data_IF_676230028378
#
_entry.id   IF_676230028378
#
_cell.length_a   1.000
_cell.length_b   1.000
_cell.length_c   1.000
_cell.angle_alpha   90.00
_cell.angle_beta   90.00
_cell.angle_gamma   90.00
#
_symmetry.space_group_name_H-M   'P 1'
#
loop_
_entity.id
_entity.type
_entity.pdbx_description
1 polymer ?
#
# COMPACT_ATOMS: atom_id res chain seq x y z
N UNK A 1 -3.83 7.09 -10.80
CA UNK A 1 -4.43 8.44 -9.66
C UNK A 1 -5.62 8.33 -9.03
N UNK A 2 -5.64 8.47 -7.84
CA UNK A 2 -6.52 7.98 -7.37
C UNK A 2 -8.19 8.52 -7.24
N UNK A 3 -9.59 7.77 -7.10
CA UNK A 3 -10.76 8.75 -7.39
C UNK A 3 -10.54 9.30 -6.69
N UNK A 4 -11.35 10.42 -6.86
CA UNK A 4 -11.94 12.00 -6.29
C UNK A 4 -12.50 11.76 -4.76
N UNK A 5 -13.23 10.14 -4.48
CA UNK A 5 -13.89 9.48 -3.30
C UNK A 5 -12.54 8.87 -1.97
N UNK A 6 -11.43 8.63 -3.40
CA UNK A 6 -10.37 8.09 -2.22
C UNK A 6 -9.91 9.43 -1.78
N UNK A 7 -9.14 10.15 -2.32
CA UNK A 7 -8.85 11.63 -2.38
C UNK A 7 -9.33 12.23 -1.15
N UNK A 8 -10.34 12.36 -1.27
CA UNK A 8 -11.24 13.03 -0.11
C UNK A 8 -11.24 12.02 1.66
N UNK A 9 -11.35 10.82 1.04
CA UNK A 9 -11.39 10.12 2.21
C UNK A 9 -9.91 9.97 2.96
N UNK A 10 -8.76 10.48 2.25
CA UNK A 10 -7.27 10.60 2.67
C UNK A 10 -7.32 11.87 3.14
N UNK A 11 -7.72 12.88 3.53
CA UNK A 11 -8.44 14.38 3.49
C UNK A 11 -8.65 14.56 5.24
N UNK A 12 -9.81 13.50 4.87
CA UNK A 12 -11.02 13.68 6.24
C UNK A 12 -10.17 12.72 7.20
N UNK A 13 -9.55 12.00 6.79
CA UNK A 13 -8.44 10.87 8.06
C UNK A 13 -7.08 12.21 8.33
N UNK A 14 -6.85 12.96 7.39
CA UNK A 14 -5.85 13.84 8.04
C UNK A 14 -5.87 15.08 8.90
N UNK A 15 -7.35 15.85 8.57
CA UNK A 15 -8.41 16.66 8.92
C UNK A 15 -8.91 16.49 10.75
N UNK A 16 -8.97 15.05 11.23
CA UNK A 16 -9.10 14.16 12.13
C UNK A 16 -8.06 13.72 13.11
N UNK A 17 -7.12 13.89 12.65
CA UNK A 17 -5.71 13.61 12.89
C UNK A 17 -5.32 14.51 14.68
N UNK A 18 -4.92 13.93 15.63
CA UNK A 18 -4.07 14.23 16.33
C UNK A 18 -2.76 14.55 16.48
N UNK A 19 -2.19 13.55 15.44
CA UNK A 19 -0.42 13.95 15.30
C UNK A 19 -0.32 13.09 13.77
N UNK A 20 0.39 13.65 12.96
CA UNK A 20 0.71 12.84 12.06
C UNK A 20 1.73 12.63 12.05
N UNK A 21 2.30 11.78 11.60
CA UNK A 21 3.97 10.98 11.27
C UNK A 21 4.30 10.63 9.90
N UNK A 22 5.37 11.71 9.29
CA UNK A 22 5.79 11.44 8.15
C UNK A 22 6.89 10.63 8.12
N UNK A 23 6.71 9.70 7.35
CA UNK A 23 7.51 8.95 7.20
C UNK A 23 8.63 8.79 6.41
N UNK A 24 9.68 8.17 5.96
CA UNK A 24 10.86 8.08 4.51
C UNK A 24 11.34 9.33 4.44
N UNK A 25 11.57 10.40 5.23
CA UNK A 25 11.74 11.77 4.88
C UNK A 25 13.39 11.78 4.39
N UNK A 26 13.91 10.67 4.51
CA UNK A 26 15.23 10.65 3.81
C UNK A 26 15.16 10.33 2.00
N UNK A 27 13.87 10.16 1.65
CA UNK A 27 13.39 10.16 0.24
C UNK A 27 12.98 11.09 -0.74
N UNK A 28 13.18 12.92 -0.03
CA UNK A 28 13.06 14.01 -0.23
C UNK A 28 13.91 14.68 -0.34
N UNK A 29 14.02 15.73 -0.28
CA UNK A 29 14.96 16.92 -0.61
C UNK A 29 13.82 18.15 0.39
N UNK A 30 14.43 18.80 1.54
CA UNK A 30 14.59 19.42 2.20
C UNK A 30 13.49 21.00 1.53
N UNK A 31 13.59 21.21 0.27
CA UNK A 31 12.68 22.42 -0.12
C UNK A 31 10.73 20.95 -0.14
N UNK A 32 10.88 19.78 -0.97
CA UNK A 32 9.75 19.31 -1.20
C UNK A 32 9.50 18.75 0.48
N UNK A 33 10.35 17.93 1.67
CA UNK A 33 9.56 18.10 2.51
C UNK A 33 9.02 19.88 3.33
N UNK A 34 9.41 20.88 3.31
CA UNK A 34 8.90 22.17 3.41
C UNK A 34 7.17 22.34 2.48
N UNK A 35 7.74 22.20 1.65
CA UNK A 35 5.95 22.13 0.74
C UNK A 35 4.99 21.05 1.37
N UNK A 36 5.82 19.35 1.32
CA UNK A 36 4.69 19.01 2.24
C UNK A 36 3.98 18.96 3.33
N UNK A 37 4.89 19.54 4.42
CA UNK A 37 4.71 20.42 5.32
C UNK A 37 3.28 21.20 5.06
N UNK A 38 3.77 22.69 4.52
CA UNK A 38 3.04 23.66 4.11
C UNK A 38 1.50 22.92 3.91
N UNK A 39 1.13 22.02 3.20
CA UNK A 39 0.14 21.16 2.85
C UNK A 39 -0.57 20.84 3.63
N UNK A 40 0.10 19.87 4.56
CA UNK A 40 -0.61 19.44 5.57
C UNK A 40 -1.21 19.99 6.55
N UNK A 41 -0.63 21.36 7.36
CA UNK A 41 -1.43 22.36 7.16
C UNK A 41 -2.23 22.95 7.21
N UNK A 42 -2.35 23.21 5.80
CA UNK A 42 -3.67 23.63 5.39
C UNK A 42 -4.83 22.70 5.62
N UNK A 43 -4.30 21.87 5.20
CA UNK A 43 -5.79 20.33 5.76
C UNK A 43 -6.05 20.65 7.34
N UNK A 44 -4.77 20.18 8.49
CA UNK A 44 -5.07 20.61 9.98
C UNK A 44 -3.95 21.47 10.07
N UNK A 45 -4.38 22.49 10.37
CA UNK A 45 -3.66 23.94 11.08
C UNK A 45 -3.02 23.57 12.35
N UNK A 46 -3.42 22.89 13.32
CA UNK A 46 -2.87 22.41 14.75
C UNK A 46 -2.24 21.43 14.87
N UNK A 47 -2.49 20.50 13.94
CA UNK A 47 -1.85 19.06 14.11
C UNK A 47 -0.24 18.93 13.77
N UNK A 48 0.30 18.39 15.17
CA UNK A 48 1.62 18.59 15.39
C UNK A 48 2.01 17.28 13.99
N UNK A 49 3.53 17.44 13.61
CA UNK A 49 4.07 17.11 12.43
C UNK A 49 5.21 16.21 12.76
N UNK A 50 5.67 15.02 13.12
CA UNK A 50 6.61 13.88 13.58
C UNK A 50 7.42 13.56 11.94
N UNK A 51 8.63 13.95 11.68
CA UNK A 51 9.56 13.61 10.36
C UNK A 51 10.50 12.89 10.74
N UNK A 52 10.17 11.55 10.48
CA UNK A 52 10.92 10.38 10.74
C UNK A 52 11.14 9.31 9.37
N UNK A 53 12.07 8.67 9.44
CA UNK A 53 13.26 7.83 8.69
C UNK A 53 12.84 5.97 9.49
N UNK A 54 12.58 5.66 8.83
CA UNK A 54 12.26 3.66 8.81
C UNK A 54 11.69 3.74 10.22
N UNK A 55 10.36 4.38 10.08
CA UNK A 55 9.45 4.67 11.08
C UNK A 55 9.98 4.72 12.77
N UNK A 56 10.85 5.68 12.90
CA UNK A 56 12.00 5.73 14.18
C UNK A 56 10.86 6.80 14.75
N UNK A 57 9.83 6.54 15.42
CA UNK A 57 9.08 7.36 16.55
C UNK A 57 9.31 6.83 18.28
N UNK A 58 9.48 7.89 19.33
CA UNK A 58 9.62 7.63 20.34
C UNK A 58 8.04 7.73 20.91
N UNK A 59 7.58 6.55 21.54
CA UNK A 59 6.35 5.86 21.77
C UNK A 59 5.67 7.22 23.06
N UNK A 60 6.77 7.65 23.80
CA UNK A 60 6.31 8.71 25.11
C UNK A 60 6.26 10.26 24.32
N UNK A 61 6.42 10.44 23.04
CA UNK A 61 6.76 11.29 22.06
C UNK A 61 5.19 11.64 21.86
N UNK A 62 4.76 10.81 21.13
CA UNK A 62 3.02 10.59 20.35
C UNK A 62 2.41 10.42 21.36
N UNK A 63 2.69 9.60 22.92
CA UNK A 63 1.45 10.06 23.69
C UNK A 63 1.43 11.07 24.59
N UNK A 64 1.95 12.17 23.76
CA UNK A 64 1.80 13.48 24.77
C UNK A 64 0.93 14.24 23.80
N UNK A 65 -0.08 13.91 22.97
CA UNK A 65 -0.89 14.56 22.46
C UNK A 65 -2.17 13.32 22.24
N UNK A 66 -2.36 12.69 23.72
CA UNK A 66 -3.62 12.22 24.04
C UNK A 66 -4.43 13.06 24.77
N UNK A 67 -4.53 13.65 25.01
CA UNK A 67 -5.27 14.66 26.02
C UNK A 67 -6.27 14.95 24.97
N UNK A 68 -7.36 14.51 24.91
CA UNK A 68 -9.01 14.60 24.35
C UNK A 68 -9.18 13.73 23.27
N UNK A 69 -9.51 12.77 23.54
CA UNK A 69 -10.37 12.02 22.91
C UNK A 69 -11.96 12.12 22.72
N UNK A 70 -12.15 13.00 22.06
CA UNK A 70 -13.46 13.35 21.25
C UNK A 70 -13.74 11.89 20.34
N UNK A 71 -15.04 11.07 20.93
CA UNK A 71 -15.61 10.18 20.49
C UNK A 71 -15.58 10.29 19.16
N UNK A 72 -14.84 9.67 18.39
CA UNK A 72 -14.68 9.30 17.31
C UNK A 72 -16.04 8.67 16.28
N UNK A 73 -17.07 8.50 16.36
CA UNK A 73 -18.00 7.99 15.50
C UNK A 73 -17.42 7.59 14.23
N UNK A 74 -17.27 6.37 14.15
CA UNK A 74 -16.57 5.61 12.89
C UNK A 74 -18.06 5.54 12.38
N UNK A 75 -18.24 6.45 11.21
CA UNK A 75 -19.23 6.02 9.90
C UNK A 75 -17.96 4.97 9.05
N UNK A 76 -18.61 3.65 9.20
CA UNK A 76 -17.88 2.93 8.10
C UNK A 76 -18.47 3.30 6.99
N UNK A 77 -18.06 4.22 6.45
CA UNK A 77 -17.86 4.38 4.60
C UNK A 77 -17.40 3.98 3.88
N UNK A 78 -18.01 2.53 3.38
CA UNK A 78 -17.29 1.39 2.40
C UNK A 78 -17.11 2.20 1.43
N UNK A 79 -15.92 2.46 1.48
CA UNK A 79 -15.00 3.85 0.00
C UNK A 79 -15.03 2.77 -1.21
N UNK A 80 -15.71 2.03 -1.61
CA UNK A 80 -15.58 1.42 -2.85
C UNK A 80 -14.21 0.75 -2.57
N UNK A 81 -13.35 0.39 -1.78
CA UNK A 81 -11.82 -0.12 -1.69
C UNK A 81 -12.06 -1.58 -1.21
N UNK A 82 -12.10 -2.64 -2.33
CA UNK A 82 -11.64 -3.87 -2.24
C UNK A 82 -10.19 -5.09 -2.20
N UNK A 83 -10.58 -5.78 -1.51
CA UNK A 83 -9.06 -6.72 -1.63
C UNK A 83 -9.22 -7.96 -2.31
N UNK A 84 -8.48 -8.80 -2.78
CA UNK A 84 -8.46 -10.24 -2.75
C UNK A 84 -7.12 -10.77 -2.93
N UNK A 85 -7.33 -12.09 -2.27
CA UNK A 85 -5.79 -12.63 -1.51
C UNK A 85 -6.35 -13.83 -2.76
N UNK A 86 -4.63 -14.21 -3.46
CA UNK A 86 -4.50 -15.27 -4.19
C UNK A 86 -3.51 -16.14 -3.78
N UNK A 87 -3.22 -17.34 -3.66
CA UNK A 87 -2.51 -19.03 -3.19
C UNK A 87 -2.16 -19.01 -4.53
N UNK A 88 -0.72 -19.25 -4.98
CA UNK A 88 -0.29 -19.92 -5.76
C UNK A 88 -0.09 -21.58 -5.51
N UNK A 89 -0.24 -22.68 -6.06
CA UNK A 89 -0.23 -23.82 -5.70
C UNK A 89 1.69 -24.14 -6.03
N UNK A 90 1.90 -23.44 -6.51
CA UNK A 90 3.83 -23.52 -7.17
C UNK A 90 4.45 -22.32 -8.03
N UNK A 91 5.82 -22.87 -8.63
CA UNK A 91 6.00 -21.98 -9.42
C UNK A 91 5.38 -21.73 -10.52
N UNK A 92 5.65 -20.37 -11.01
CA UNK A 92 4.76 -19.88 -12.15
C UNK A 92 5.52 -19.43 -13.26
N UNK A 93 4.98 -19.06 -14.62
CA UNK A 93 5.83 -18.61 -15.23
C UNK A 93 5.84 -16.99 -14.95
N UNK A 94 7.48 -16.73 -15.17
CA UNK A 94 7.95 -15.23 -14.91
C UNK A 94 7.28 -14.31 -15.74
N UNK A 95 7.49 -14.85 -17.20
CA UNK A 95 7.07 -13.61 -18.13
C UNK A 95 5.31 -13.43 -17.98
N UNK A 96 4.77 -14.25 -18.03
CA UNK A 96 2.86 -14.22 -17.86
C UNK A 96 2.65 -13.44 -16.51
N UNK A 97 3.40 -13.48 -15.52
CA UNK A 97 3.47 -12.79 -14.67
C UNK A 97 3.76 -11.48 -14.53
N UNK A 98 4.70 -11.26 -15.18
CA UNK A 98 5.30 -9.69 -15.73
C UNK A 98 4.21 -8.86 -16.52
N UNK A 99 3.85 -10.02 -17.27
CA UNK A 99 2.72 -9.00 -18.26
C UNK A 99 1.04 -9.37 -17.36
N UNK A 100 1.08 -9.89 -16.63
CA UNK A 100 -0.64 -9.38 -16.01
C UNK A 100 -0.06 -7.82 -14.78
N UNK A 101 0.74 -7.93 -14.67
CA UNK A 101 1.47 -6.73 -13.26
C UNK A 101 1.78 -5.76 -14.32
N UNK A 102 2.15 -5.87 -15.59
CA UNK A 102 1.71 -4.28 -16.76
C UNK A 102 0.39 -4.25 -17.22
N UNK A 103 -0.49 -4.92 -17.08
CA UNK A 103 -1.75 -4.68 -17.50
C UNK A 103 -2.80 -4.77 -16.45
N UNK A 104 -2.53 -4.40 -14.92
CA UNK A 104 -3.21 -4.29 -14.18
C UNK A 104 -4.02 -3.20 -14.42
N UNK A 105 -5.21 -2.97 -14.31
CA UNK A 105 -6.29 -1.96 -14.23
C UNK A 105 -5.36 -0.69 -13.52
N UNK A 106 -5.88 0.13 -13.54
CA UNK A 106 -5.83 1.75 -13.09
C UNK A 106 -6.32 1.89 -11.73
N UNK A 107 -7.03 1.10 -11.30
CA UNK A 107 -8.21 0.74 -9.89
C UNK A 107 -7.29 -0.14 -9.20
N UNK A 108 -5.94 -0.71 -9.71
CA UNK A 108 -5.51 -1.28 -8.53
C UNK A 108 -4.17 -0.68 -7.89
N UNK A 109 -4.66 -0.34 -6.54
CA UNK A 109 -3.54 0.51 -6.01
C UNK A 109 -2.63 -0.08 -5.59
N UNK A 110 -2.77 -1.27 -5.25
CA UNK A 110 -1.26 -2.15 -4.52
C UNK A 110 -1.38 -3.61 -4.86
N UNK A 111 -0.38 -4.57 -4.91
CA UNK A 111 -0.07 -5.48 -4.79
C UNK A 111 1.21 -5.61 -3.72
N UNK A 112 0.99 -7.16 -3.16
CA UNK A 112 2.01 -7.37 -2.00
C UNK A 112 2.46 -8.92 -2.36
N UNK A 113 3.23 -9.38 -2.28
CA UNK A 113 3.00 -10.87 -1.52
C UNK A 113 3.99 -11.90 -2.51
N UNK A 114 4.66 -13.13 -2.08
CA UNK A 114 5.53 -13.81 -2.65
C UNK A 114 5.33 -14.59 -3.75
N UNK A 115 6.30 -14.86 -4.53
CA UNK A 115 6.21 -16.07 -5.76
C UNK A 115 7.34 -16.39 -6.36
N UNK A 116 7.34 -17.71 -6.60
CA UNK A 116 7.89 -17.73 -7.10
C UNK A 116 8.14 -18.92 -8.80
N UNK A 117 9.39 -18.33 -9.45
CA UNK A 117 9.64 -18.88 -10.91
C UNK A 117 9.72 -19.93 -10.79
N UNK A 118 9.23 -20.62 -12.32
CA UNK A 118 9.75 -21.84 -13.07
C UNK A 118 11.44 -21.46 -12.98
N UNK A 119 11.59 -20.57 -13.77
CA UNK A 119 13.43 -20.66 -14.19
C UNK A 119 14.16 -20.14 -12.80
N UNK A 120 13.89 -20.12 -11.56
CA UNK A 120 14.45 -19.91 -10.10
C UNK A 120 13.46 -20.81 -9.28
N UNK A 121 13.95 -22.13 -9.55
CA UNK A 121 12.71 -22.81 -8.69
C UNK A 121 13.31 -23.00 -6.93
N UNK A 122 14.18 -22.28 -6.83
CA UNK A 122 15.42 -22.25 -5.55
C UNK A 122 14.93 -20.79 -5.04
N UNK A 123 14.04 -19.91 -5.49
CA UNK A 123 14.16 -18.65 -5.05
C UNK A 123 12.62 -18.37 -4.82
N UNK A 124 12.62 -17.68 -3.62
CA UNK A 124 11.04 -17.07 -3.79
C UNK A 124 11.37 -15.53 -3.47
N UNK A 125 10.34 -14.73 -4.50
CA UNK A 125 10.82 -13.17 -4.07
C UNK A 125 9.66 -13.06 -3.46
N UNK A 126 9.54 -11.67 -2.75
CA UNK A 126 9.46 -10.68 -2.73
C UNK A 126 8.76 -9.72 -3.48
N UNK A 127 7.96 -9.82 -3.92
CA UNK A 127 7.12 -8.80 -5.16
C UNK A 127 6.24 -7.76 -4.47
N UNK A 128 6.06 -6.39 -4.60
CA UNK A 128 5.21 -5.61 -4.47
C UNK A 128 4.98 -4.52 -6.05
N UNK A 129 3.93 -4.26 -6.06
CA UNK A 129 3.82 -3.10 -6.82
C UNK A 129 2.67 -1.78 -6.00
N UNK A 130 3.00 -0.68 -6.34
CA UNK A 130 2.35 0.23 -5.99
C UNK A 130 2.55 1.89 -7.00
N UNK A 131 1.95 2.52 -6.91
CA UNK A 131 0.99 3.37 -8.33
C UNK A 131 2.29 3.20 -9.68
N UNK A 132 1.91 2.05 -10.16
CA UNK A 132 2.30 2.21 -11.16
C UNK A 132 3.67 1.29 -10.88
N UNK A 133 4.10 1.40 -9.94
CA UNK A 133 5.81 0.84 -9.91
C UNK A 133 5.83 -0.71 -9.82
N UNK A 134 6.46 -1.62 -9.79
CA UNK A 134 6.74 -2.77 -9.54
C UNK A 134 8.27 -2.91 -9.15
N UNK A 135 8.32 -3.55 -7.93
CA UNK A 135 9.31 -3.69 -6.88
C UNK A 135 9.57 -4.94 -6.76
N UNK A 136 10.59 -5.59 -6.07
CA UNK A 136 10.59 -7.53 -6.19
C UNK A 136 12.03 -7.66 -5.66
N UNK A 137 12.41 -8.35 -4.56
CA UNK A 137 13.68 -8.88 -4.52
C UNK A 137 13.54 -10.29 -3.92
N UNK A 138 14.81 -10.75 -4.19
CA UNK A 138 14.58 -12.64 -3.14
C UNK A 138 14.86 -12.54 -1.63
N UNK A 139 13.67 -13.40 -1.26
CA UNK A 139 13.95 -13.61 0.34
C UNK A 139 14.15 -14.89 1.01
N UNK A 140 14.00 -15.21 1.94
CA UNK A 140 14.58 -16.71 2.54
C UNK A 140 13.27 -17.72 1.91
N UNK A 141 13.41 -19.02 2.15
CA UNK A 141 12.29 -20.08 1.66
C UNK A 141 11.32 -20.33 3.13
N UNK A 142 10.37 -20.61 2.47
CA UNK A 142 9.45 -21.10 3.28
C UNK A 142 8.01 -19.99 3.35
N UNK A 143 8.11 -19.24 2.51
CA UNK A 143 6.86 -18.28 2.76
C UNK A 143 5.66 -18.91 1.41
N UNK A 144 4.81 -18.42 2.12
CA UNK A 144 3.23 -18.63 1.55
C UNK A 144 3.49 -18.10 0.22
N UNK A 145 3.19 -18.36 -0.85
CA UNK A 145 3.25 -18.33 -2.39
C UNK A 145 1.56 -17.37 -2.77
N UNK A 146 1.45 -16.14 -1.62
CA UNK A 146 0.46 -15.67 -1.57
C UNK A 146 0.65 -14.19 -2.14
N UNK A 147 -0.12 -13.84 -2.59
CA UNK A 147 -0.72 -11.90 -3.19
C UNK A 147 -1.76 -11.86 -2.84
N UNK A 148 -1.40 -10.57 -2.41
CA UNK A 148 -2.83 -9.41 -1.89
C UNK A 148 -2.67 -8.15 -2.90
N UNK A 149 -3.66 -8.28 -3.66
CA UNK A 149 -4.47 -7.21 -4.59
C UNK A 149 -5.14 -6.16 -3.74
N UNK A 150 -5.18 -4.58 -3.73
CA UNK A 150 -6.04 -4.16 -2.94
C UNK A 150 -6.04 -2.87 -4.48
N UNK A 151 -7.60 -2.36 -4.17
CA UNK A 151 -8.03 -1.61 -5.01
C UNK A 151 -8.86 -0.85 -5.22
N UNK A 152 -9.40 -0.14 -6.16
CA UNK A 152 -11.35 0.37 -5.96
C UNK A 152 -12.02 -0.20 -6.72
N UNK A 153 -12.58 -0.80 -6.78
CA UNK A 153 -13.97 -1.70 -7.54
C UNK A 153 -13.72 -2.75 -8.00
N UNK A 154 -12.36 -3.02 -7.24
CA UNK A 154 -11.50 -4.23 -8.49
C UNK A 154 -12.65 -5.28 -8.97
N UNK A 155 -12.56 -5.74 -10.05
CA UNK A 155 -12.71 -7.28 -10.17
C UNK A 155 -12.41 -7.90 -9.61
N UNK A 156 -12.71 -9.07 -8.99
CA UNK A 156 -12.31 -9.89 -8.58
C UNK A 156 -11.97 -11.52 -9.18
N UNK A 157 -13.00 -11.31 -9.70
CA UNK A 157 -13.83 -12.74 -10.40
C UNK A 157 -12.85 -13.15 -11.58
N UNK A 158 -12.07 -11.15 -12.20
CA UNK A 158 -11.86 -11.31 -13.87
C UNK A 158 -9.93 -11.60 -12.95
N UNK A 159 -9.34 -10.83 -12.27
CA UNK A 159 -8.19 -10.92 -11.70
C UNK A 159 -8.07 -12.37 -10.85
N UNK A 160 -9.01 -13.12 -10.67
CA UNK A 160 -8.70 -14.49 -10.04
C UNK A 160 -8.49 -15.31 -10.93
N UNK A 161 -9.10 -15.10 -12.60
CA UNK A 161 -9.50 -16.34 -13.68
C UNK A 161 -7.98 -15.59 -14.21
N UNK A 162 -7.12 -14.75 -14.54
CA UNK A 162 -5.73 -14.39 -14.82
C UNK A 162 -4.94 -14.86 -14.06
N UNK A 163 -4.88 -15.12 -12.62
CA UNK A 163 -4.36 -15.54 -12.24
C UNK A 163 -4.21 -16.87 -12.00
N UNK A 164 -5.32 -17.61 -12.32
CA UNK A 164 -5.53 -18.70 -12.76
C UNK A 164 -5.07 -19.50 -13.89
N UNK A 165 -4.90 -18.97 -14.72
CA UNK A 165 -4.50 -19.32 -16.37
C UNK A 165 -2.95 -18.91 -16.02
N UNK A 166 -2.05 -17.91 -15.47
CA UNK A 166 -0.87 -17.91 -14.83
C UNK A 166 -0.36 -18.96 -13.74
N UNK A 167 -1.41 -19.60 -13.17
CA UNK A 167 -0.95 -20.95 -12.55
C UNK A 167 -0.91 -22.11 -13.10
N UNK A 168 -1.61 -22.21 -14.19
CA UNK A 168 -2.05 -23.61 -15.08
C UNK A 168 -1.41 -23.63 -16.22
N UNK A 169 -0.56 -22.64 -16.45
CA UNK A 169 -0.02 -23.01 -18.11
C UNK A 169 1.28 -23.16 -17.93
#
# INVERSE_FOLDING_TARGET
>A
QYSESTMRLMEEQLEVSHVLIVNKTDLISEDQQQQLEDELYRINASVPIILTTYGQVNIDEISQFRDDVATIHTHSHHHGINSMQYTFSGSIDRQLFYQFILRLPDNVLRLKGYVQFRDTPNETYEFQYAYGLPDYGVVEKGMTLTIVIIGEQIDVNRLKNKLDMIQFS
#
